data_IF_050373112839
#
_entry.id   IF_050373112839
#
_cell.length_a   1.000
_cell.length_b   1.000
_cell.length_c   1.000
_cell.angle_alpha   90.00
_cell.angle_beta   90.00
_cell.angle_gamma   90.00
#
_symmetry.space_group_name_H-M   'P 1'
#
loop_
_entity.id
_entity.type
_entity.pdbx_description
1 polymer ?
#
# COMPACT_ATOMS: atom_id res chain seq x y z
N UNK A 1 -45.42 -68.08 4.74
CA UNK A 1 -43.99 -68.57 5.66
C UNK A 1 -43.34 -66.80 5.76
N UNK A 2 -42.69 -66.95 6.85
CA UNK A 2 -41.98 -65.57 7.13
C UNK A 2 -42.11 -64.27 7.10
N UNK A 3 -42.67 -63.94 8.52
CA UNK A 3 -42.58 -61.92 8.45
C UNK A 3 -40.93 -62.22 8.59
N UNK A 4 -41.30 -60.04 8.67
CA UNK A 4 -39.76 -59.51 9.05
C UNK A 4 -39.18 -59.18 8.20
N UNK A 5 -38.96 -58.17 7.67
CA UNK A 5 -37.83 -57.00 7.49
C UNK A 5 -38.28 -55.63 6.76
N UNK A 6 -38.21 -54.40 7.56
CA UNK A 6 -39.00 -53.40 8.09
C UNK A 6 -38.55 -52.18 8.72
N UNK A 7 -37.72 -52.66 9.99
CA UNK A 7 -37.96 -52.00 10.65
C UNK A 7 -36.60 -51.28 11.48
N UNK A 8 -35.85 -51.28 10.58
CA UNK A 8 -34.57 -50.68 10.84
C UNK A 8 -34.10 -49.16 10.59
N UNK A 9 -34.50 -49.32 9.02
CA UNK A 9 -34.87 -47.46 8.58
C UNK A 9 -35.09 -46.54 9.57
N UNK A 10 -36.49 -47.18 10.29
CA UNK A 10 -37.31 -46.20 11.33
C UNK A 10 -36.97 -45.42 12.21
N UNK A 11 -35.46 -46.55 12.81
CA UNK A 11 -34.69 -46.46 14.53
C UNK A 11 -33.40 -46.29 14.35
N UNK A 12 -32.91 -45.43 12.94
CA UNK A 12 -31.67 -45.04 12.77
C UNK A 12 -32.27 -43.30 12.06
N UNK A 13 -33.37 -42.74 12.32
CA UNK A 13 -33.79 -41.75 12.51
C UNK A 13 -32.75 -40.73 13.14
N UNK A 14 -32.56 -41.18 14.25
CA UNK A 14 -32.38 -40.45 15.51
C UNK A 14 -31.01 -40.27 15.59
N UNK A 15 -30.43 -41.52 15.42
CA UNK A 15 -28.82 -41.62 15.17
C UNK A 15 -28.44 -40.80 13.92
N UNK A 16 -28.96 -40.98 12.87
CA UNK A 16 -28.23 -40.16 11.98
C UNK A 16 -28.93 -38.47 12.14
N UNK A 17 -29.52 -38.34 12.88
CA UNK A 17 -29.43 -36.96 12.91
C UNK A 17 -28.76 -36.43 13.85
N UNK A 18 -28.46 -37.28 15.06
CA UNK A 18 -27.07 -37.30 16.24
C UNK A 18 -25.54 -36.67 15.51
N UNK A 19 -25.70 -37.75 14.55
CA UNK A 19 -24.53 -38.08 13.53
C UNK A 19 -24.32 -36.36 12.47
N UNK A 20 -25.63 -36.11 12.22
CA UNK A 20 -25.66 -34.42 11.30
C UNK A 20 -25.11 -33.56 12.29
N UNK A 21 -25.86 -33.19 13.19
CA UNK A 21 -25.61 -32.47 14.19
C UNK A 21 -23.98 -32.31 14.78
N UNK A 22 -23.77 -33.39 15.23
CA UNK A 22 -21.94 -33.79 15.32
C UNK A 22 -21.00 -33.48 14.23
N UNK A 23 -21.70 -33.59 13.39
CA UNK A 23 -20.88 -32.91 12.05
C UNK A 23 -20.80 -31.63 11.67
N UNK A 24 -21.73 -31.15 11.86
CA UNK A 24 -21.73 -29.46 11.90
C UNK A 24 -21.47 -28.90 12.75
N UNK A 25 -21.80 -29.00 14.57
CA UNK A 25 -20.67 -28.29 14.96
C UNK A 25 -19.25 -28.59 15.01
N UNK A 26 -19.06 -30.06 15.26
CA UNK A 26 -17.61 -29.98 14.62
C UNK A 26 -16.81 -29.29 13.25
N UNK A 27 -17.79 -29.08 12.22
CA UNK A 27 -17.38 -28.08 10.90
C UNK A 27 -17.03 -26.80 11.44
N UNK A 28 -18.03 -26.54 12.26
CA UNK A 28 -18.60 -24.77 12.96
C UNK A 28 -16.44 -24.33 13.37
N UNK A 29 -16.62 -25.03 14.44
CA UNK A 29 -15.46 -25.18 15.41
C UNK A 29 -13.88 -24.98 14.53
N UNK A 30 -13.93 -25.71 13.26
CA UNK A 30 -12.90 -25.85 12.71
C UNK A 30 -13.04 -24.72 12.08
N UNK A 31 -14.04 -24.25 10.99
CA UNK A 31 -14.14 -23.04 10.51
C UNK A 31 -13.72 -21.98 11.06
N UNK A 32 -14.64 -21.91 12.28
CA UNK A 32 -13.69 -20.63 13.00
C UNK A 32 -12.42 -20.08 13.36
N UNK A 33 -12.11 -21.88 13.56
CA UNK A 33 -10.22 -21.21 14.42
C UNK A 33 -9.23 -21.04 12.54
N UNK A 34 -10.14 -21.24 11.50
CA UNK A 34 -9.67 -21.22 10.35
C UNK A 34 -9.88 -19.80 9.75
N UNK A 35 -10.92 -19.10 9.88
CA UNK A 35 -11.40 -17.80 10.06
C UNK A 35 -10.62 -16.84 10.47
N UNK A 36 -10.39 -17.30 12.22
CA UNK A 36 -9.40 -16.26 13.12
C UNK A 36 -8.26 -16.20 12.71
N UNK A 37 -7.55 -17.30 11.88
CA UNK A 37 -6.49 -17.36 11.43
C UNK A 37 -5.70 -16.56 10.12
N UNK A 38 -7.28 -16.05 9.18
CA UNK A 38 -6.85 -15.29 8.31
C UNK A 38 -7.02 -13.67 8.91
N UNK A 39 -8.14 -13.31 9.97
CA UNK A 39 -8.02 -12.30 10.23
C UNK A 39 -6.54 -11.83 11.38
N UNK A 40 -5.84 -12.54 11.95
CA UNK A 40 -4.61 -12.79 12.32
C UNK A 40 -3.75 -12.71 11.26
N UNK A 41 -3.82 -12.65 9.70
CA UNK A 41 -2.74 -12.36 8.84
C UNK A 41 -3.14 -11.41 8.40
N UNK A 42 -4.42 -10.84 8.35
CA UNK A 42 -4.47 -9.55 7.39
C UNK A 42 -4.11 -8.47 8.65
N UNK A 43 -4.49 -8.52 10.12
CA UNK A 43 -3.72 -7.61 10.65
C UNK A 43 -2.60 -7.32 11.16
N UNK A 44 -1.44 -8.30 10.85
CA UNK A 44 -0.20 -8.38 10.72
C UNK A 44 0.53 -7.20 9.17
N UNK A 45 -0.61 -7.70 8.22
CA UNK A 45 -0.26 -6.88 6.73
C UNK A 45 -0.52 -5.22 7.12
N UNK A 46 -1.81 -4.72 8.06
CA UNK A 46 -2.07 -3.69 8.45
C UNK A 46 -1.30 -3.04 9.44
N UNK A 47 -0.81 -3.67 10.02
CA UNK A 47 0.34 -3.34 11.08
C UNK A 47 1.58 -2.99 10.45
N UNK A 48 1.96 -3.74 9.91
CA UNK A 48 3.23 -3.76 8.89
C UNK A 48 3.05 -2.70 7.91
N UNK A 49 2.06 -2.20 7.31
CA UNK A 49 1.62 -0.55 6.84
C UNK A 49 1.84 0.16 7.44
N UNK A 50 0.75 0.37 8.35
CA UNK A 50 0.89 1.36 9.18
C UNK A 50 2.56 1.84 10.06
N UNK A 51 3.19 0.88 10.23
CA UNK A 51 4.71 1.06 10.68
C UNK A 51 5.30 1.47 9.83
N UNK A 52 5.23 1.31 8.30
CA UNK A 52 6.01 1.25 7.10
C UNK A 52 5.49 3.10 7.05
N UNK A 53 4.27 3.63 7.08
CA UNK A 53 3.78 4.97 6.69
C UNK A 53 4.07 5.68 7.94
N UNK A 54 4.42 5.55 9.53
CA UNK A 54 4.80 6.34 9.97
C UNK A 54 6.28 6.17 10.24
N UNK A 55 6.74 5.62 9.39
CA UNK A 55 8.75 5.75 9.20
C UNK A 55 9.09 6.58 7.92
N UNK A 56 8.28 6.42 6.67
CA UNK A 56 8.08 7.36 5.91
C UNK A 56 8.26 8.78 6.04
N UNK A 57 6.62 9.46 7.15
CA UNK A 57 6.24 9.98 7.33
C UNK A 57 7.36 11.31 8.17
N UNK A 58 7.96 10.06 9.21
CA UNK A 58 9.33 10.77 9.94
C UNK A 58 10.61 11.19 8.93
N UNK A 59 10.74 10.13 8.19
CA UNK A 59 11.73 10.66 7.23
C UNK A 59 11.36 11.78 6.14
N UNK A 60 10.37 11.78 5.78
CA UNK A 60 9.86 12.94 5.31
C UNK A 60 9.96 14.21 5.59
N UNK A 61 9.63 14.04 7.09
CA UNK A 61 9.94 15.49 8.05
C UNK A 61 10.68 16.12 8.50
N UNK A 62 11.74 14.78 8.45
CA UNK A 62 13.12 15.41 8.82
C UNK A 62 13.90 15.85 7.54
N UNK A 63 13.77 15.23 6.66
CA UNK A 63 13.88 15.98 4.98
C UNK A 63 13.54 17.22 4.74
N UNK A 64 12.29 17.43 4.92
CA UNK A 64 11.98 18.81 5.27
C UNK A 64 11.91 20.06 6.01
N UNK A 65 12.49 19.25 7.32
CA UNK A 65 13.14 20.19 8.53
C UNK A 65 14.96 20.36 8.21
N UNK A 66 15.41 19.64 7.35
CA UNK A 66 16.86 19.60 7.31
C UNK A 66 16.76 20.61 5.60
N UNK A 67 15.50 20.25 4.66
CA UNK A 67 14.91 21.11 3.81
C UNK A 67 15.38 22.58 3.88
N UNK A 68 14.31 23.02 4.96
CA UNK A 68 13.60 24.28 5.40
C UNK A 68 14.62 25.00 5.91
N UNK A 69 15.72 24.31 7.11
CA UNK A 69 17.02 24.76 7.37
C UNK A 69 17.49 25.01 6.20
N UNK A 70 18.20 24.26 5.14
CA UNK A 70 19.15 24.69 4.41
C UNK A 70 18.38 25.94 3.52
N UNK A 71 17.22 26.05 3.51
CA UNK A 71 16.42 26.94 2.71
C UNK A 71 16.35 28.49 3.61
N UNK A 72 16.49 28.48 4.51
CA UNK A 72 16.34 29.74 5.34
C UNK A 72 17.39 30.40 5.41
N UNK A 73 16.90 31.87 4.60
CA UNK A 73 17.92 32.62 4.91
C UNK A 73 19.22 33.00 5.88
N UNK A 74 18.16 33.28 6.70
CA UNK A 74 19.65 32.97 7.99
C UNK A 74 20.68 32.79 7.96
N UNK A 75 19.82 31.06 7.69
CA UNK A 75 21.03 30.18 8.01
C UNK A 75 21.73 30.42 6.98
N UNK A 76 21.67 30.29 5.69
CA UNK A 76 22.75 31.17 4.58
C UNK A 76 23.58 32.07 5.07
N UNK A 77 23.17 33.57 5.45
CA UNK A 77 23.50 34.50 5.73
C UNK A 77 24.69 34.35 7.03
N UNK A 78 24.15 33.32 8.14
CA UNK A 78 24.88 32.76 9.12
C UNK A 78 26.54 31.79 8.33
N UNK A 79 26.28 31.06 7.51
CA UNK A 79 27.24 30.35 6.75
C UNK A 79 27.80 31.60 6.02
N UNK A 80 27.92 32.17 5.22
CA UNK A 80 28.19 33.14 4.56
C UNK A 80 29.59 33.92 5.23
N UNK A 81 28.52 34.54 6.33
CA UNK A 81 29.57 35.18 7.60
C UNK A 81 30.37 34.40 7.87
N UNK A 82 30.80 33.02 8.07
CA UNK A 82 31.44 32.42 8.75
C UNK A 82 32.60 31.74 7.86
N UNK A 83 32.19 31.67 6.14
CA UNK A 83 32.90 30.34 5.78
C UNK A 83 33.60 32.29 4.97
N UNK A 84 33.24 33.41 4.95
CA UNK A 84 33.89 34.55 4.64
C UNK A 84 33.60 34.32 3.35
N UNK A 85 32.52 34.03 2.31
CA UNK A 85 32.13 34.43 1.24
C UNK A 85 31.69 35.95 1.14
N UNK A 86 32.61 36.29 0.21
CA UNK A 86 32.50 38.22 0.16
C UNK A 86 31.18 37.90 -0.80
N UNK A 87 29.89 37.45 -0.47
CA UNK A 87 28.67 37.63 -1.05
C UNK A 87 28.20 38.68 -1.20
N UNK A 88 28.13 39.92 -1.95
CA UNK A 88 27.48 40.89 -2.24
C UNK A 88 25.96 40.91 -2.75
N UNK A 89 24.80 41.82 -2.49
CA UNK A 89 23.48 41.50 -3.09
C UNK A 89 23.93 42.04 -4.50
N UNK A 90 23.35 40.95 -5.61
CA UNK A 90 24.02 41.12 -7.15
C UNK A 90 22.91 42.38 -7.76
N UNK A 91 23.63 42.93 -8.64
CA UNK A 91 23.64 44.31 -8.72
C UNK A 91 22.15 44.01 -10.16
N UNK A 92 21.31 44.89 -10.05
CA UNK A 92 19.76 44.76 -11.13
C UNK A 92 20.67 44.31 -12.36
N UNK A 93 22.13 44.87 -13.15
CA UNK A 93 22.43 44.31 -14.78
C UNK A 93 22.82 43.06 -14.27
N UNK A 94 22.76 42.51 -13.36
CA UNK A 94 23.55 40.56 -13.60
C UNK A 94 22.62 39.92 -13.51
N UNK A 95 21.02 40.12 -13.04
CA UNK A 95 20.07 39.67 -12.73
C UNK A 95 19.61 39.24 -14.43
N UNK A 96 19.60 37.92 -15.02
CA UNK A 96 18.99 37.26 -15.97
C UNK A 96 18.08 36.84 -15.83
N UNK A 97 16.85 36.81 -16.19
CA UNK A 97 15.36 36.07 -16.22
C UNK A 97 15.55 35.57 -17.83
N UNK A 98 15.53 33.79 -17.06
CA UNK A 98 15.12 33.30 -18.23
C UNK A 98 13.88 32.49 -18.73
N UNK A 99 13.07 33.00 -19.83
CA UNK A 99 12.19 32.83 -20.11
C UNK A 99 11.65 31.39 -20.16
N UNK A 100 11.35 30.31 -19.80
CA UNK A 100 10.71 29.39 -19.69
C UNK A 100 10.20 28.59 -21.12
N UNK A 101 11.33 28.02 -21.89
CA UNK A 101 10.06 27.57 -23.00
C UNK A 101 9.53 26.32 -22.38
N UNK A 102 8.29 26.60 -22.42
CA UNK A 102 7.00 25.60 -22.44
C UNK A 102 7.00 23.98 -22.69
N UNK A 103 7.43 23.00 -22.58
CA UNK A 103 7.75 21.64 -23.35
C UNK A 103 6.58 21.97 -24.15
N UNK A 104 7.00 22.29 -25.49
CA UNK A 104 6.03 22.10 -26.76
C UNK A 104 5.99 19.94 -26.61
N UNK A 105 4.58 19.71 -26.51
CA UNK A 105 4.24 18.30 -26.51
C UNK A 105 4.60 17.86 -27.92
N UNK A 106 5.71 18.07 -28.42
CA UNK A 106 6.10 17.42 -30.08
C UNK A 106 7.14 16.24 -29.82
N UNK A 107 6.55 15.19 -29.14
CA UNK A 107 7.72 13.87 -29.35
C UNK A 107 6.86 12.99 -28.31
N UNK A 108 4.98 12.80 -29.05
CA UNK A 108 4.56 11.92 -28.79
C UNK A 108 3.92 11.16 -29.42
N UNK A 109 4.70 10.88 -31.18
CA UNK A 109 3.93 10.76 -32.01
C UNK A 109 4.79 10.05 -33.33
N UNK A 110 6.25 10.00 -33.07
CA UNK A 110 6.93 9.78 -34.30
C UNK A 110 7.06 7.90 -34.00
N UNK A 111 6.48 6.88 -32.92
CA UNK A 111 6.93 5.80 -32.90
C UNK A 111 6.13 4.88 -32.88
N UNK A 112 4.72 5.21 -34.05
CA UNK A 112 4.49 3.62 -34.05
C UNK A 112 3.62 3.86 -35.42
N UNK A 113 4.85 3.13 -35.99
CA UNK A 113 4.69 2.18 -37.22
C UNK A 113 3.43 1.62 -37.54
N UNK A 114 2.14 1.70 -38.11
CA UNK A 114 1.22 1.31 -39.17
C UNK A 114 1.48 -0.16 -38.76
N UNK A 115 0.39 -0.59 -38.74
CA UNK A 115 -0.31 -2.24 -39.58
C UNK A 115 0.36 -2.84 -39.77
N UNK A 116 0.26 -4.27 -39.61
CA UNK A 116 0.31 -5.29 -40.78
C UNK A 116 -0.80 -6.12 -40.24
N UNK A 117 -0.86 -6.72 -41.05
CA UNK A 117 -1.70 -7.87 -41.53
C UNK A 117 -2.66 -8.97 -40.68
N UNK A 118 -4.71 -8.73 -41.10
CA UNK A 118 -5.21 -9.16 -40.98
C UNK A 118 -4.85 -11.05 -41.90
N UNK A 119 -5.55 -11.92 -41.01
CA UNK A 119 -5.52 -12.84 -41.74
C UNK A 119 -7.09 -13.70 -40.11
#
# INVERSE_FOLDING_TARGET
MTRRNGTMLARFGPAVKAAVICLVTCGLGLGYVWQKQQIAQLGKEIKGLEMRLGDLNKENKELGDTLAQLKSPQVLDQLVKQWHLELEMPRPSQVVVLEEKSPTRADRDSSRPTQTASR
#
